data_IF_229891418366
#
_entry.id   IF_229891418366
#
_cell.length_a   1.000
_cell.length_b   1.000
_cell.length_c   1.000
_cell.angle_alpha   90.00
_cell.angle_beta   90.00
_cell.angle_gamma   90.00
#
_symmetry.space_group_name_H-M   'P 1'
#
loop_
_entity.id
_entity.type
_entity.pdbx_description
1 polymer ?
#
# COMPACT_ATOMS: atom_id res chain seq x y z
N UNK A 1 -18.55 25.60 22.22
CA UNK A 1 -17.19 26.38 21.75
C UNK A 1 -16.00 25.86 22.05
N UNK A 2 -15.21 25.78 23.51
CA UNK A 2 -14.04 25.97 23.77
C UNK A 2 -13.86 24.08 23.81
N UNK A 3 -14.59 23.43 24.49
CA UNK A 3 -14.85 22.09 24.04
C UNK A 3 -14.40 21.75 22.68
N UNK A 4 -15.13 22.20 21.38
CA UNK A 4 -14.56 21.53 19.93
C UNK A 4 -13.61 22.19 19.76
N UNK A 5 -13.05 23.47 19.81
CA UNK A 5 -11.49 23.71 20.12
C UNK A 5 -10.78 22.86 20.68
N UNK A 6 -11.08 22.47 21.64
CA UNK A 6 -10.09 21.46 22.28
C UNK A 6 -9.96 19.84 22.23
N UNK A 7 -11.07 19.66 21.54
CA UNK A 7 -11.14 18.44 20.52
C UNK A 7 -10.45 18.54 19.07
N UNK A 8 -10.83 19.77 18.16
CA UNK A 8 -9.93 19.69 17.28
C UNK A 8 -8.51 19.46 17.15
N UNK A 9 -8.04 20.19 18.04
CA UNK A 9 -6.47 20.20 18.58
C UNK A 9 -6.19 18.79 19.24
N UNK A 10 -7.07 18.14 20.00
CA UNK A 10 -6.39 16.87 20.17
C UNK A 10 -6.32 15.91 18.93
N UNK A 11 -7.56 16.17 18.26
CA UNK A 11 -7.45 15.21 16.87
C UNK A 11 -5.91 15.90 16.38
N UNK A 12 -5.74 17.02 16.00
CA UNK A 12 -4.35 17.57 15.32
C UNK A 12 -3.26 16.99 15.60
N UNK A 13 -3.11 17.52 16.92
CA UNK A 13 -2.29 16.23 17.66
C UNK A 13 -1.76 14.81 17.35
N UNK A 14 -2.89 14.28 17.59
CA UNK A 14 -2.97 13.00 17.41
C UNK A 14 -2.52 12.46 15.74
N UNK A 15 -3.10 13.14 14.90
CA UNK A 15 -3.14 12.95 13.39
C UNK A 15 -1.21 13.34 13.16
N UNK A 16 -0.83 14.29 13.88
CA UNK A 16 0.81 15.15 13.43
C UNK A 16 1.59 13.73 14.23
N UNK A 17 1.45 13.33 15.44
CA UNK A 17 2.26 12.24 15.96
C UNK A 17 2.15 11.18 15.17
N UNK A 18 1.18 10.60 14.37
CA UNK A 18 0.95 9.20 13.22
C UNK A 18 1.73 9.66 12.44
N UNK A 19 1.65 10.69 11.68
CA UNK A 19 1.81 11.16 10.49
C UNK A 19 3.83 10.97 11.05
N UNK A 20 4.14 11.22 11.99
CA UNK A 20 5.81 11.54 12.26
C UNK A 20 6.09 9.87 12.27
N UNK A 21 5.37 9.02 13.34
CA UNK A 21 5.51 7.90 13.62
C UNK A 21 5.89 7.09 12.31
N UNK A 22 4.69 7.50 11.20
CA UNK A 22 4.94 6.45 9.51
C UNK A 22 6.16 7.32 9.43
N UNK A 23 6.09 8.48 9.11
CA UNK A 23 7.27 8.78 8.53
C UNK A 23 9.21 8.39 9.25
N UNK A 24 8.81 8.09 10.68
CA UNK A 24 10.07 7.83 11.01
C UNK A 24 10.13 6.27 10.98
N UNK A 25 9.05 5.73 10.66
CA UNK A 25 9.32 4.15 10.49
C UNK A 25 10.30 3.75 9.28
N UNK A 26 9.72 4.64 8.20
CA UNK A 26 10.51 4.50 6.62
C UNK A 26 11.37 5.24 6.30
N UNK A 27 11.82 6.13 7.17
CA UNK A 27 12.74 7.15 6.59
C UNK A 27 13.93 6.77 6.04
N UNK A 28 14.53 5.80 6.90
CA UNK A 28 15.67 4.64 6.49
C UNK A 28 15.45 4.26 4.73
N UNK A 29 14.33 4.40 4.42
CA UNK A 29 14.18 3.95 2.49
C UNK A 29 13.89 4.80 1.54
N UNK A 30 14.92 4.90 1.12
CA UNK A 30 15.14 6.04 0.15
C UNK A 30 14.05 6.18 -0.89
N UNK A 31 13.75 7.28 -1.42
CA UNK A 31 12.78 7.73 -2.13
C UNK A 31 12.42 9.00 -2.81
N UNK A 32 11.95 9.47 -3.53
CA UNK A 32 11.25 10.91 -3.58
C UNK A 32 10.73 11.85 -2.42
N UNK A 33 11.51 12.92 -2.14
CA UNK A 33 11.12 13.87 -1.08
C UNK A 33 9.76 13.71 -0.49
N UNK A 34 9.07 14.00 -1.16
CA UNK A 34 7.31 13.96 -1.32
C UNK A 34 6.79 13.20 -0.64
N UNK A 35 7.27 11.40 -1.04
CA UNK A 35 6.70 10.08 -0.80
C UNK A 35 7.19 10.18 0.99
N UNK A 36 7.29 11.12 1.52
CA UNK A 36 7.81 10.69 3.12
C UNK A 36 6.47 11.01 4.02
N UNK A 37 5.53 12.39 3.18
CA UNK A 37 4.69 13.02 3.80
C UNK A 37 3.62 12.64 3.12
N UNK A 38 2.83 12.56 1.83
CA UNK A 38 1.93 12.86 1.00
C UNK A 38 1.81 11.87 -0.29
N UNK A 39 0.61 11.04 -0.52
CA UNK A 39 0.48 10.41 -1.95
C UNK A 39 0.58 11.09 -3.38
N UNK A 40 0.61 12.43 -2.96
CA UNK A 40 0.85 13.10 -4.13
C UNK A 40 1.86 12.56 -5.05
N UNK A 41 2.72 12.32 -5.27
CA UNK A 41 3.80 11.66 -5.82
C UNK A 41 3.27 10.30 -7.00
N UNK A 42 2.28 9.35 -6.03
CA UNK A 42 2.28 8.08 -6.38
C UNK A 42 0.73 8.51 -7.33
N UNK A 43 -0.18 9.73 -6.71
CA UNK A 43 -1.47 9.62 -7.53
C UNK A 43 -1.41 10.43 -8.85
N UNK A 44 -0.34 11.54 -8.84
CA UNK A 44 0.18 12.59 -10.26
C UNK A 44 0.80 11.32 -10.98
N UNK A 45 1.43 10.10 -10.49
CA UNK A 45 1.82 9.60 -11.73
C UNK A 45 1.42 8.47 -12.12
N UNK A 46 0.22 8.29 -11.58
CA UNK A 46 -1.22 7.25 -11.96
C UNK A 46 -2.14 7.65 -12.69
N UNK A 47 -2.20 9.24 -12.09
CA UNK A 47 -2.72 10.06 -13.31
C UNK A 47 -1.89 10.62 -14.31
N UNK A 48 -0.24 10.36 -14.34
CA UNK A 48 -0.44 10.75 -16.12
C UNK A 48 -0.43 9.34 -17.06
N UNK A 49 -0.76 7.86 -16.16
CA UNK A 49 -0.59 7.29 -16.79
C UNK A 49 1.12 6.29 -16.88
N UNK A 50 1.96 7.12 -15.96
CA UNK A 50 3.12 6.53 -16.31
C UNK A 50 4.00 5.71 -15.14
N UNK A 51 2.90 5.90 -14.28
CA UNK A 51 2.90 5.07 -12.83
C UNK A 51 4.28 3.71 -13.17
N UNK A 52 3.89 2.76 -13.90
CA UNK A 52 4.82 1.70 -14.15
C UNK A 52 6.30 1.84 -14.85
N UNK A 53 6.11 3.16 -15.42
CA UNK A 53 7.56 3.38 -15.97
C UNK A 53 8.35 4.29 -14.90
N UNK A 54 7.88 4.97 -14.21
CA UNK A 54 8.46 5.74 -13.22
C UNK A 54 8.67 4.80 -11.93
N UNK A 55 7.83 3.52 -11.73
CA UNK A 55 8.11 2.82 -11.04
C UNK A 55 9.53 1.75 -10.61
N UNK A 56 10.07 1.82 -11.97
CA UNK A 56 11.16 1.07 -12.75
C UNK A 56 12.33 1.54 -13.00
N UNK A 57 12.03 3.24 -12.89
CA UNK A 57 12.77 3.85 -13.18
C UNK A 57 13.61 4.38 -11.27
N UNK A 58 12.41 4.48 -10.85
CA UNK A 58 12.83 4.64 -8.93
C UNK A 58 13.54 3.58 -8.60
N UNK A 59 13.23 2.30 -9.15
CA UNK A 59 13.92 0.90 -8.79
C UNK A 59 15.27 0.72 -9.31
N UNK A 60 15.67 1.73 -10.19
CA UNK A 60 17.46 1.50 -10.95
C UNK A 60 18.06 2.93 -10.31
N UNK A 61 17.46 4.20 -9.86
CA UNK A 61 18.25 5.08 -9.35
C UNK A 61 18.27 4.93 -7.84
N UNK A 62 17.11 4.24 -7.09
CA UNK A 62 17.50 4.43 -5.83
C UNK A 62 17.70 2.57 -5.20
N UNK A 63 17.87 1.62 -5.94
CA UNK A 63 17.66 0.15 -5.67
C UNK A 63 16.37 -0.38 -5.55
N UNK A 64 16.90 -1.56 -4.80
CA UNK A 64 15.43 -2.45 -5.25
C UNK A 64 14.38 -2.56 -3.98
N UNK A 65 14.47 -1.49 -3.01
CA UNK A 65 13.61 -0.91 -2.25
C UNK A 65 13.04 0.33 -2.45
N UNK A 66 12.33 0.97 -2.66
CA UNK A 66 12.02 2.50 -2.91
C UNK A 66 10.57 2.85 -1.50
N UNK A 67 10.69 4.03 -1.41
CA UNK A 67 9.38 4.55 -0.51
C UNK A 67 8.68 5.60 -2.10
N UNK A 68 7.80 4.90 -1.95
CA UNK A 68 6.80 5.93 -2.76
C UNK A 68 5.59 6.63 -2.33
N UNK A 69 5.53 6.09 -0.86
CA UNK A 69 4.63 7.17 -0.55
C UNK A 69 4.38 6.74 1.04
N UNK A 70 3.61 7.66 1.97
CA UNK A 70 3.68 7.81 3.53
C UNK A 70 4.21 5.98 4.20
N UNK A 71 3.27 5.09 3.61
CA UNK A 71 3.23 3.95 4.06
C UNK A 71 2.77 3.32 2.76
N UNK A 72 3.86 3.04 1.82
CA UNK A 72 4.05 2.74 0.44
C UNK A 72 5.33 2.22 -0.09
N UNK A 73 5.91 1.07 -0.25
CA UNK A 73 7.09 0.74 -0.71
C UNK A 73 6.86 0.13 -1.91
N UNK A 74 7.65 0.37 -3.05
CA UNK A 74 8.15 -0.51 -3.79
C UNK A 74 9.53 -0.91 -4.27
N UNK A 75 8.42 -2.53 -4.35
CA UNK A 75 10.23 -3.70 -4.23
C UNK A 75 9.97 -4.22 -5.53
N UNK A 76 11.47 -3.89 -6.14
CA UNK A 76 12.18 -4.48 -7.60
C UNK A 76 12.98 -5.36 -7.58
N UNK A 77 13.07 -6.33 -6.06
CA UNK A 77 14.07 -7.44 -6.38
C UNK A 77 13.28 -8.83 -6.58
N UNK A 78 13.15 -9.34 -7.98
CA UNK A 78 12.57 -10.47 -8.01
C UNK A 78 11.89 -11.88 -7.10
N UNK A 79 13.49 -11.62 -6.09
CA UNK A 79 13.07 -12.97 -4.89
C UNK A 79 12.50 -12.79 -4.07
N UNK A 80 12.57 -11.57 -3.18
CA UNK A 80 11.42 -11.01 -1.96
C UNK A 80 9.95 -11.09 -2.87
N UNK A 81 9.76 -10.35 -4.19
CA UNK A 81 8.25 -10.23 -4.73
C UNK A 81 7.97 -11.77 -4.83
N UNK A 82 8.58 -13.04 -5.25
CA UNK A 82 8.14 -14.19 -5.36
C UNK A 82 8.23 -14.88 -4.08
N UNK A 83 8.88 -14.01 -2.92
CA UNK A 83 8.40 -14.80 -1.33
C UNK A 83 7.24 -14.21 -1.03
N UNK A 84 6.62 -13.01 -1.23
CA UNK A 84 5.66 -12.40 -1.30
C UNK A 84 4.54 -12.90 -1.44
N UNK A 85 4.54 -13.45 -2.97
CA UNK A 85 3.36 -13.67 -3.81
C UNK A 85 3.51 -15.30 -3.00
N UNK A 86 4.47 -16.19 -2.43
CA UNK A 86 4.65 -17.80 -2.55
C UNK A 86 3.16 -17.99 -1.21
N UNK A 87 2.83 -19.60 -1.75
CA UNK A 87 1.82 -19.89 -1.17
C UNK A 87 2.15 -19.75 0.19
N UNK A 88 1.05 -19.54 1.57
CA UNK A 88 1.72 -19.60 2.71
C UNK A 88 2.81 -18.50 3.12
N UNK A 89 2.49 -17.50 2.43
CA UNK A 89 3.06 -16.00 2.75
C UNK A 89 2.80 -15.61 4.03
N UNK A 90 3.44 -14.69 4.66
CA UNK A 90 2.98 -14.14 5.49
C UNK A 90 2.68 -12.85 5.58
N UNK A 91 2.41 -12.59 4.54
CA UNK A 91 1.96 -11.03 3.88
C UNK A 91 0.69 -11.42 2.86
N UNK A 92 -0.39 -10.22 3.49
CA UNK A 92 -1.84 -10.13 3.05
C UNK A 92 -2.31 -9.08 2.02
N UNK A 93 -3.12 -9.38 1.37
CA UNK A 93 -3.27 -8.37 0.18
C UNK A 93 -3.90 -7.13 0.75
N UNK A 94 -2.96 -5.99 0.32
CA UNK A 94 -3.59 -4.86 0.79
C UNK A 94 -5.13 -4.26 0.67
N UNK A 95 -5.98 -3.22 1.43
CA UNK A 95 -7.11 -2.52 1.16
C UNK A 95 -7.67 -2.39 -0.07
N UNK A 96 -6.37 -1.82 -0.98
CA UNK A 96 -6.59 -1.93 -2.64
C UNK A 96 -7.11 -2.41 -3.10
N UNK A 97 -6.95 -3.60 -3.05
CA UNK A 97 -7.97 -4.91 -3.44
C UNK A 97 -9.22 -4.83 -3.67
N UNK A 98 -9.84 -4.31 -2.53
CA UNK A 98 -11.63 -4.02 -2.47
C UNK A 98 -11.66 -2.82 -3.71
N UNK A 99 -11.04 -2.27 -4.52
CA UNK A 99 -11.45 -1.40 -6.00
C UNK A 99 -11.85 -2.42 -6.34
N UNK A 100 -11.67 -4.07 -6.51
CA UNK A 100 -12.15 -4.64 -7.29
C UNK A 100 -13.22 -5.52 -6.83
N UNK A 101 -13.98 -5.10 -5.83
CA UNK A 101 -15.15 -5.87 -5.26
C UNK A 101 -16.50 -5.34 -6.38
N UNK A 102 -16.81 -6.56 -7.04
CA UNK A 102 -17.88 -6.15 -8.31
C UNK A 102 -19.56 -6.10 -7.70
N UNK A 103 -19.52 -6.99 -6.68
CA UNK A 103 -21.19 -7.35 -5.99
C UNK A 103 -20.99 -6.82 -4.61
N UNK A 104 -20.65 -5.10 -4.15
CA UNK A 104 -20.64 -5.34 -2.75
C UNK A 104 -22.04 -5.83 -1.72
N UNK A 105 -22.14 -6.69 -0.85
CA UNK A 105 -21.08 -6.70 -0.17
C UNK A 105 -20.01 -8.13 0.25
N UNK A 106 -20.15 -8.50 -1.07
CA UNK A 106 -20.10 -9.53 -1.46
C UNK A 106 -18.12 -9.83 -2.00
N UNK A 107 -17.22 -10.28 -1.73
CA UNK A 107 -16.05 -10.65 -2.27
C UNK A 107 -15.72 -11.57 -3.33
N UNK A 108 -14.97 -11.37 -4.50
CA UNK A 108 -14.81 -12.94 -5.15
C UNK A 108 -13.14 -12.76 -4.99
N UNK A 109 -12.28 -13.81 -5.47
CA UNK A 109 -10.90 -14.67 -5.49
C UNK A 109 -10.19 -13.50 -5.44
N UNK A 110 -10.12 -12.35 -6.95
CA UNK A 110 -9.64 -11.08 -6.28
C UNK A 110 -9.81 -10.31 -5.26
N UNK A 111 -10.99 -10.21 -5.01
CA UNK A 111 -11.17 -8.61 -4.28
C UNK A 111 -10.53 -9.19 -2.58
N UNK A 112 -11.35 -10.90 -2.41
CA UNK A 112 -10.80 -11.25 -0.73
C UNK A 112 -9.46 -11.06 -0.71
N UNK A 113 -9.56 -10.70 0.95
CA UNK A 113 -8.27 -9.93 1.42
C UNK A 113 -7.68 -11.24 2.42
N UNK A 114 -8.69 -12.15 2.90
CA UNK A 114 -8.36 -12.59 3.89
C UNK A 114 -7.88 -14.36 3.35
N UNK A 115 -6.62 -14.91 3.82
CA UNK A 115 -6.13 -15.81 2.82
C UNK A 115 -6.65 -17.30 2.85
N UNK A 116 -7.25 -17.64 3.70
CA UNK A 116 -7.84 -19.08 4.24
C UNK A 116 -9.36 -18.60 3.21
N UNK A 117 -10.07 -17.62 3.26
CA UNK A 117 -11.08 -17.75 2.32
C UNK A 117 -11.00 -17.24 0.97
N UNK A 118 -9.29 -17.17 1.00
CA UNK A 118 -8.59 -16.59 -0.90
C UNK A 118 -8.81 -17.93 -1.40
N UNK A 119 -8.06 -19.03 -0.11
CA UNK A 119 -7.51 -20.44 -0.97
C UNK A 119 -9.24 -21.05 -0.87
N UNK A 120 -9.76 -20.97 -0.45
CA UNK A 120 -11.36 -21.34 -0.69
C UNK A 120 -11.58 -21.02 -1.64
N UNK A 121 -11.94 -20.08 -2.02
CA UNK A 121 -12.46 -19.54 -3.30
C UNK A 121 -11.45 -20.06 -4.36
N UNK A 122 -10.37 -19.73 -4.51
CA UNK A 122 -9.28 -20.22 -5.85
C UNK A 122 -9.54 -21.79 -5.82
N UNK A 123 -10.02 -22.75 -4.62
CA UNK A 123 -9.96 -24.10 -5.11
C UNK A 123 -11.24 -24.75 -5.79
N UNK A 124 -11.84 -23.47 -5.60
CA UNK A 124 -13.50 -23.48 -6.45
C UNK A 124 -13.36 -23.31 -7.99
N UNK A 125 -12.01 -22.71 -8.34
CA UNK A 125 -11.92 -22.25 -9.53
C UNK A 125 -11.09 -23.57 -10.63
N UNK A 126 -10.54 -24.06 -9.66
CA UNK A 126 -9.56 -25.37 -10.25
C UNK A 126 -10.30 -25.98 -11.14
N UNK A 127 -10.31 -26.67 -12.59
CA UNK A 127 -10.34 -27.31 -13.37
C UNK A 127 -10.94 -28.97 -12.51
N UNK A 128 -12.02 -29.26 -12.72
CA UNK A 128 -12.22 -31.09 -12.37
C UNK A 128 -11.59 -31.84 -12.46
#
# INVERSE_FOLDING_TARGET
>A
MPLLILLISALAVVYVVRKLQDWNRLRHIPGPRSCGWTDIWILRRAWSGSLYEDLGELCQQHGPLVRIAPNYVICGKPTEVRRMWGVRSEWDRSPWYKGFQLDPPRDCTLSMRDNELHAALRSKLAPG
#
